data_IF_417169975348
#
_entry.id   IF_417169975348
#
_cell.length_a   1.000
_cell.length_b   1.000
_cell.length_c   1.000
_cell.angle_alpha   90.00
_cell.angle_beta   90.00
_cell.angle_gamma   90.00
#
_symmetry.space_group_name_H-M   'P 1'
#
loop_
_entity.id
_entity.type
_entity.pdbx_description
1 polymer ?
#
# COMPACT_ATOMS: atom_id res chain seq x y z
N UNK A 1 -24.15 4.43 -39.69
CA UNK A 1 -22.98 5.45 -38.28
C UNK A 1 -23.11 5.33 -36.97
N UNK A 2 -22.18 4.89 -36.82
CA UNK A 2 -22.54 4.93 -34.85
C UNK A 2 -21.63 6.09 -34.72
N UNK A 3 -22.28 6.96 -34.27
CA UNK A 3 -22.12 8.25 -33.58
C UNK A 3 -21.91 7.30 -32.27
N UNK A 4 -20.61 6.96 -32.17
CA UNK A 4 -20.05 7.32 -30.68
C UNK A 4 -19.48 8.30 -29.91
N UNK A 5 -21.18 9.43 -29.60
CA UNK A 5 -20.83 9.93 -28.77
C UNK A 5 -21.09 9.79 -27.47
N UNK A 6 -20.17 10.22 -26.84
CA UNK A 6 -19.93 10.70 -25.54
C UNK A 6 -19.95 11.29 -24.65
N UNK A 7 -21.16 11.86 -24.30
CA UNK A 7 -21.86 13.37 -23.93
C UNK A 7 -21.50 13.52 -22.31
N UNK A 8 -21.04 12.25 -22.07
CA UNK A 8 -20.80 11.99 -20.49
C UNK A 8 -19.60 12.00 -19.97
N UNK A 9 -18.94 13.54 -20.07
CA UNK A 9 -17.24 13.11 -19.46
C UNK A 9 -17.00 13.62 -18.32
N UNK A 10 -15.67 13.04 -18.01
CA UNK A 10 -15.36 12.81 -16.67
C UNK A 10 -14.73 14.06 -15.63
N UNK A 11 -15.46 15.08 -14.90
CA UNK A 11 -14.41 16.32 -14.38
C UNK A 11 -13.43 16.30 -13.40
N UNK A 12 -12.99 15.02 -13.02
CA UNK A 12 -11.72 14.53 -12.46
C UNK A 12 -10.55 15.39 -12.76
N UNK A 13 -9.53 15.59 -12.23
CA UNK A 13 -8.47 16.25 -12.62
C UNK A 13 -7.68 15.17 -12.89
N UNK A 14 -7.28 15.38 -14.38
CA UNK A 14 -6.11 14.34 -15.05
C UNK A 14 -7.17 13.08 -15.69
N UNK A 15 -8.11 13.26 -15.27
CA UNK A 15 -8.79 11.99 -16.20
C UNK A 15 -9.85 12.00 -17.49
N UNK A 16 -9.68 12.03 -18.55
CA UNK A 16 -10.10 12.36 -19.52
C UNK A 16 -11.92 11.21 -20.43
N UNK A 17 -11.70 10.20 -19.39
CA UNK A 17 -12.58 10.14 -19.75
C UNK A 17 -14.21 9.71 -20.05
N UNK A 18 -15.16 9.46 -20.98
CA UNK A 18 -16.20 9.65 -21.32
C UNK A 18 -17.34 8.67 -21.67
N UNK A 19 -18.30 8.54 -21.08
CA UNK A 19 -19.51 7.61 -21.58
C UNK A 19 -20.37 7.98 -22.17
N UNK A 20 -21.11 7.05 -22.95
CA UNK A 20 -22.54 6.73 -23.83
C UNK A 20 -23.76 7.01 -22.61
N UNK A 21 -23.56 6.61 -21.00
CA UNK A 21 -24.37 7.06 -20.79
C UNK A 21 -24.17 7.71 -19.23
N UNK A 22 -25.10 8.18 -18.34
CA UNK A 22 -24.70 8.76 -17.23
C UNK A 22 -24.58 7.64 -16.35
N UNK A 23 -25.12 6.50 -15.73
CA UNK A 23 -24.55 5.56 -14.84
C UNK A 23 -23.68 5.19 -15.15
N UNK A 24 -22.40 5.07 -16.03
CA UNK A 24 -21.51 4.08 -16.08
C UNK A 24 -20.52 5.57 -15.84
N UNK A 25 -20.65 6.95 -15.84
CA UNK A 25 -20.26 8.00 -15.63
C UNK A 25 -20.20 8.13 -14.07
N UNK A 26 -21.60 7.77 -13.35
CA UNK A 26 -21.61 7.87 -12.47
C UNK A 26 -20.74 6.39 -11.64
N UNK A 27 -20.83 5.39 -12.00
CA UNK A 27 -20.06 4.18 -11.12
C UNK A 27 -19.15 4.47 -11.64
N UNK A 28 -18.52 5.24 -12.34
CA UNK A 28 -17.00 5.60 -13.10
C UNK A 28 -16.20 6.76 -11.30
N UNK A 29 -16.79 7.63 -11.45
CA UNK A 29 -16.78 9.05 -10.91
C UNK A 29 -16.75 8.35 -9.31
N UNK A 30 -16.72 6.78 -8.22
CA UNK A 30 -16.71 5.88 -7.66
C UNK A 30 -15.61 5.30 -7.61
N UNK A 31 -14.41 5.49 -8.76
CA UNK A 31 -13.01 4.97 -8.64
C UNK A 31 -12.10 6.06 -8.53
N UNK A 32 -12.65 7.52 -8.78
CA UNK A 32 -11.87 9.02 -8.29
C UNK A 32 -12.12 9.65 -6.78
N UNK A 33 -13.47 9.12 -6.48
CA UNK A 33 -13.62 8.90 -5.18
C UNK A 33 -13.40 7.67 -4.40
N UNK A 34 -12.52 6.70 -4.07
CA UNK A 34 -12.43 5.91 -3.93
C UNK A 34 -12.43 6.53 -2.03
N UNK A 35 -13.49 6.77 -1.61
CA UNK A 35 -13.94 7.08 -0.37
C UNK A 35 -13.59 6.13 0.97
N UNK A 36 -12.16 6.49 0.87
CA UNK A 36 -11.28 5.52 1.87
C UNK A 36 -11.09 6.87 3.08
N UNK A 37 -11.70 7.12 3.68
CA UNK A 37 -11.55 8.11 5.01
C UNK A 37 -10.43 7.58 5.29
N UNK A 38 -10.49 6.85 5.79
CA UNK A 38 -9.10 5.71 6.88
C UNK A 38 -7.65 5.82 5.52
N UNK A 39 -6.77 6.69 5.66
CA UNK A 39 -5.38 6.99 4.92
C UNK A 39 -4.23 6.80 5.83
N UNK A 40 -3.67 5.82 5.71
CA UNK A 40 -2.33 5.52 6.21
C UNK A 40 -1.34 7.07 6.03
N UNK A 41 -1.01 7.79 7.13
CA UNK A 41 0.16 8.36 6.91
C UNK A 41 1.48 8.27 6.39
N UNK A 42 1.62 6.92 6.46
CA UNK A 42 3.23 6.27 6.28
C UNK A 42 3.18 6.18 5.10
N UNK A 43 2.25 5.57 4.14
CA UNK A 43 2.47 5.45 2.76
C UNK A 43 1.54 5.60 1.74
N UNK A 44 0.51 6.77 2.67
CA UNK A 44 -0.14 7.59 1.85
C UNK A 44 -1.61 6.26 1.04
N UNK A 45 -1.82 5.16 1.56
CA UNK A 45 -2.59 4.02 0.82
C UNK A 45 -3.58 4.55 1.79
N UNK A 46 -5.41 4.38 0.85
CA UNK A 46 -6.59 4.59 1.76
C UNK A 46 -7.56 3.00 1.96
N UNK A 47 -8.61 3.42 2.81
CA UNK A 47 -8.89 1.58 3.35
C UNK A 47 -10.21 2.47 3.89
N UNK A 48 -11.24 1.71 2.78
CA UNK A 48 -12.51 1.77 3.11
C UNK A 48 -13.25 1.43 4.53
N UNK A 49 -12.58 1.44 5.41
CA UNK A 49 -12.90 1.00 6.93
C UNK A 49 -11.71 0.91 8.25
N UNK A 50 -11.81 1.61 9.43
CA UNK A 50 -11.09 1.59 10.27
C UNK A 50 -10.17 0.07 10.86
N UNK A 51 -10.96 -0.86 10.24
CA UNK A 51 -10.36 -2.18 10.73
C UNK A 51 -9.41 -2.28 9.55
N UNK A 52 -9.33 -2.60 8.62
CA UNK A 52 -8.15 -2.48 7.00
C UNK A 52 -7.22 -1.66 7.27
N UNK A 53 -7.39 -0.03 8.00
CA UNK A 53 -6.07 0.42 8.28
C UNK A 53 -5.43 0.09 9.17
N UNK A 54 -6.40 -0.56 10.42
CA UNK A 54 -5.32 -1.03 11.65
C UNK A 54 -4.38 -2.33 11.51
N UNK A 55 -4.90 -2.97 10.39
CA UNK A 55 -4.49 -4.29 9.95
C UNK A 55 -3.30 -4.03 9.55
N UNK A 56 -3.26 -3.10 8.90
CA UNK A 56 -1.81 -2.25 7.43
C UNK A 56 -1.26 -1.88 8.30
N UNK A 57 -1.59 -0.89 9.35
CA UNK A 57 -0.55 -0.04 10.40
C UNK A 57 0.06 -0.90 11.22
N UNK A 58 -0.28 -2.12 11.59
CA UNK A 58 0.49 -3.39 12.29
C UNK A 58 2.14 -3.92 11.35
N UNK A 59 1.62 -3.42 10.13
CA UNK A 59 2.73 -3.88 8.73
C UNK A 59 3.72 -3.04 8.65
N UNK A 60 3.40 -1.62 9.40
CA UNK A 60 4.26 -0.49 9.46
C UNK A 60 5.21 -0.52 10.56
N UNK A 61 4.67 -0.82 12.14
CA UNK A 61 5.23 -1.42 12.88
C UNK A 61 6.30 -2.96 13.08
N UNK A 62 5.63 -3.97 12.06
CA UNK A 62 6.77 -5.10 11.58
C UNK A 62 7.81 -4.79 11.27
N UNK A 63 8.10 -3.72 10.61
CA UNK A 63 9.09 -3.55 9.56
C UNK A 63 10.41 -3.07 10.91
N UNK A 64 10.22 -3.35 12.07
CA UNK A 64 11.17 -3.07 12.84
C UNK A 64 11.35 -4.83 13.23
N UNK A 65 11.09 -5.67 12.84
CA UNK A 65 11.60 -6.90 13.22
C UNK A 65 12.97 -6.69 13.67
N UNK A 66 13.51 -7.09 14.98
CA UNK A 66 14.69 -6.20 15.55
C UNK A 66 15.65 -7.44 15.11
N UNK A 67 16.19 -6.55 14.14
CA UNK A 67 17.65 -7.49 13.18
C UNK A 67 19.23 -7.31 14.13
N UNK A 68 19.13 -8.91 14.72
CA UNK A 68 20.38 -9.17 15.04
C UNK A 68 21.67 -8.88 14.03
N UNK A 69 22.45 -7.96 14.67
CA UNK A 69 23.80 -7.82 13.72
C UNK A 69 24.93 -8.09 14.22
N UNK A 70 25.38 -9.42 13.03
CA UNK A 70 27.02 -8.95 13.75
C UNK A 70 27.95 -8.07 13.78
N UNK A 71 28.74 -7.63 14.99
CA UNK A 71 29.69 -6.85 15.30
C UNK A 71 30.75 -7.05 14.56
N UNK A 72 31.35 -8.51 13.93
CA UNK A 72 32.11 -8.52 13.18
C UNK A 72 32.33 -8.75 11.73
N UNK A 73 31.02 -9.16 11.21
CA UNK A 73 31.03 -9.35 9.72
C UNK A 73 29.71 -8.17 9.36
N UNK A 74 28.41 -7.54 10.29
CA UNK A 74 27.85 -6.52 9.84
C UNK A 74 26.67 -8.06 9.26
N UNK A 75 26.79 -8.82 9.08
CA UNK A 75 25.27 -9.37 8.76
C UNK A 75 24.20 -9.34 9.66
N UNK A 76 22.94 -9.81 9.20
CA UNK A 76 21.82 -9.62 9.59
C UNK A 76 21.06 -10.80 9.68
N UNK A 77 20.45 -10.69 11.26
CA UNK A 77 19.64 -12.06 11.43
C UNK A 77 18.77 -11.49 11.50
N UNK A 78 17.80 -12.49 11.86
CA UNK A 78 16.56 -12.30 12.38
C UNK A 78 15.78 -12.76 13.44
N UNK A 79 16.58 -13.38 14.26
CA UNK A 79 16.45 -14.08 15.61
C UNK A 79 17.94 -13.86 16.45
N UNK A 80 17.57 -13.66 17.79
CA UNK A 80 19.15 -13.89 18.61
C UNK A 80 20.08 -14.82 18.27
N UNK A 81 19.52 -16.32 18.42
CA UNK A 81 19.30 -17.58 18.44
C UNK A 81 20.29 -17.75 16.97
N UNK A 82 19.92 -17.28 16.00
CA UNK A 82 20.66 -17.15 14.48
C UNK A 82 21.91 -16.86 14.57
N UNK A 83 22.21 -15.50 15.13
CA UNK A 83 23.21 -14.85 15.55
C UNK A 83 24.30 -14.94 16.38
N UNK A 84 24.15 -15.87 17.70
CA UNK A 84 24.71 -16.94 18.43
C UNK A 84 25.16 -17.95 17.39
N UNK A 85 24.58 -18.07 17.27
CA UNK A 85 25.38 -19.79 16.43
C UNK A 85 25.94 -19.27 15.43
N UNK A 86 25.76 -17.88 14.59
CA UNK A 86 26.84 -17.48 14.23
C UNK A 86 28.04 -17.02 14.73
N UNK A 87 28.19 -16.22 15.53
CA UNK A 87 29.32 -16.09 16.56
C UNK A 87 30.00 -17.11 17.10
N UNK A 88 30.11 -18.43 17.10
CA UNK A 88 30.27 -19.36 17.63
C UNK A 88 31.41 -19.55 16.35
N UNK A 89 31.37 -19.58 14.79
CA UNK A 89 31.85 -19.30 13.59
C UNK A 89 33.78 -18.44 13.44
N UNK A 90 33.00 -17.39 14.21
CA UNK A 90 34.44 -16.13 14.56
C UNK A 90 35.17 -16.59 15.29
N UNK A 91 35.26 -17.67 16.64
CA UNK A 91 36.05 -17.75 17.83
C UNK A 91 36.57 -19.26 17.63
N UNK A 92 36.16 -19.60 16.13
CA UNK A 92 37.39 -20.25 15.57
C UNK A 92 38.37 -19.63 14.56
#
# INVERSE_FOLDING_TARGET
IHTGDRPYKCAHPGCEKAFTQLSNLQSHRRQHNKDKPFKCHNCHRAYTDAASLEVHLATHTVKHAKVYTCSICSRAYTSETYLMKHMRKHNI
#
